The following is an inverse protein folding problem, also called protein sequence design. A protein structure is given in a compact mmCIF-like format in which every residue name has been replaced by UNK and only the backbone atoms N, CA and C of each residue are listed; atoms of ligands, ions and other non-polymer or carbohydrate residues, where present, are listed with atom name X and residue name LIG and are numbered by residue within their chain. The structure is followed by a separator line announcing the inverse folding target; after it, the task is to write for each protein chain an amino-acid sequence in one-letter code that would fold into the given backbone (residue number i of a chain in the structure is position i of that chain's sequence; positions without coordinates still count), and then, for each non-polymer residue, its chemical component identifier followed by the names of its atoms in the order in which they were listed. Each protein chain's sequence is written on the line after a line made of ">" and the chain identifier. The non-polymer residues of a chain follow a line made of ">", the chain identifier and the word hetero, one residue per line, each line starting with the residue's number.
data_IF_254460509479
#
_entry.id   IF_254460509479
#
_cell.length_a   1.000
_cell.length_b   1.000
_cell.length_c   1.000
_cell.angle_alpha   90.00
_cell.angle_beta   90.00
_cell.angle_gamma   90.00
#
_symmetry.space_group_name_H-M   'P 1'
#
loop_
_entity.id
_entity.type
_entity.pdbx_description
1 polymer ?
#
# COMPACT_ATOMS: atom_id res chain seq x y z
N UNK A 1 12.69 21.37 13.01
CA UNK A 1 11.75 20.29 13.20
C UNK A 1 11.91 19.54 12.41
N UNK A 2 12.13 18.39 12.49
CA UNK A 2 12.20 16.77 11.46
C UNK A 2 10.44 16.50 11.01
N UNK A 3 9.94 16.44 9.34
CA UNK A 3 8.79 16.22 9.40
C UNK A 3 8.90 14.76 9.44
N UNK A 4 9.20 14.21 10.65
CA UNK A 4 8.52 12.30 10.95
C UNK A 4 6.83 12.55 10.23
N UNK A 5 7.12 12.22 9.16
CA UNK A 5 6.10 11.54 8.47
C UNK A 5 5.13 10.48 9.06
N UNK A 6 4.11 11.24 9.40
CA UNK A 6 2.82 10.39 9.60
C UNK A 6 2.50 9.22 8.88
N UNK A 7 3.17 8.43 8.09
CA UNK A 7 2.86 7.40 7.41
C UNK A 7 1.56 6.89 8.08
N UNK A 8 0.59 6.89 7.85
CA UNK A 8 -0.72 6.16 8.24
C UNK A 8 -0.61 4.05 7.56
N UNK A 9 -0.59 3.90 8.42
CA UNK A 9 -0.49 2.44 8.17
C UNK A 9 -1.76 1.49 8.68
N UNK A 10 -2.18 0.57 7.60
CA UNK A 10 -3.24 -0.50 7.51
C UNK A 10 -4.31 -0.19 7.80
N UNK A 11 -5.38 -0.14 8.97
CA UNK A 11 -6.69 0.87 9.59
C UNK A 11 -6.54 2.28 9.64
N UNK A 12 -5.30 2.90 9.44
CA UNK A 12 -5.37 4.37 9.29
C UNK A 12 -5.43 4.85 8.01
N UNK A 13 -5.19 3.85 6.76
CA UNK A 13 -5.67 4.35 5.59
C UNK A 13 -6.85 4.78 4.82
N UNK A 14 -7.71 5.67 5.25
CA UNK A 14 -9.02 6.59 4.83
C UNK A 14 -9.04 6.77 3.37
N UNK A 15 -7.63 6.34 2.69
CA UNK A 15 -7.74 6.75 1.10
C UNK A 15 -8.95 5.50 0.59
N UNK A 16 -9.12 5.92 -0.02
CA UNK A 16 -9.90 4.73 -1.21
C UNK A 16 -9.01 4.69 -2.21
N UNK A 17 -8.24 4.84 -3.03
CA UNK A 17 -7.11 4.52 -3.79
C UNK A 17 -5.83 5.00 -2.95
N UNK A 18 -4.82 3.93 -3.20
CA UNK A 18 -3.67 4.28 -2.56
C UNK A 18 -2.30 3.75 -3.90
N UNK A 19 -1.18 4.14 -3.79
CA UNK A 19 -0.25 3.58 -4.95
C UNK A 19 0.60 2.28 -3.83
N UNK A 20 0.16 1.16 -5.02
CA UNK A 20 0.83 0.12 -4.74
C UNK A 20 2.54 0.09 -5.56
N UNK A 21 3.54 -0.21 -4.80
CA UNK A 21 4.95 -0.56 -5.49
C UNK A 21 5.16 -1.92 -4.61
N UNK A 22 5.98 -2.83 -5.90
CA UNK A 22 6.14 -4.44 -5.22
C UNK A 22 7.63 -3.78 -4.37
N UNK A 23 8.16 -5.46 -4.02
CA UNK A 23 9.05 -5.91 -3.95
C UNK A 23 10.11 -5.96 -4.66
N UNK A 24 10.07 -5.27 -5.92
CA UNK A 24 10.75 -5.24 -7.15
C UNK A 24 10.84 -4.01 -7.18
N UNK A 25 10.39 -2.54 -6.95
CA UNK A 25 10.70 -1.75 -7.10
C UNK A 25 9.91 -1.45 -8.22
N UNK A 26 8.80 -1.98 -8.30
CA UNK A 26 8.16 -1.79 -9.83
C UNK A 26 6.18 -0.62 -9.42
N UNK A 27 6.04 0.14 -9.85
CA UNK A 27 5.27 0.64 -9.67
C UNK A 27 4.01 0.78 -10.55
N UNK A 28 2.75 -0.32 -9.72
CA UNK A 28 1.70 -0.67 -10.28
C UNK A 28 0.80 0.72 -10.27
N UNK A 29 0.86 1.51 -10.11
CA UNK A 29 0.05 2.52 -10.04
C UNK A 29 -1.05 2.58 -8.99
N UNK A 30 -2.21 3.59 -9.12
CA UNK A 30 -3.14 3.90 -8.44
C UNK A 30 -3.72 2.99 -8.26
N UNK A 31 -4.07 2.23 -7.30
CA UNK A 31 -5.20 0.85 -7.20
C UNK A 31 -6.03 0.99 -5.71
N UNK A 32 -7.01 0.81 -5.50
CA UNK A 32 -7.78 0.23 -4.50
C UNK A 32 -7.11 -0.19 -3.16
N UNK A 33 -7.77 0.46 -2.15
CA UNK A 33 -6.65 -0.08 -0.75
C UNK A 33 -7.14 -1.37 -1.01
N UNK A 34 -8.40 -2.26 -1.10
CA UNK A 34 -8.46 -3.49 -1.29
C UNK A 34 -8.24 -4.32 -1.87
N UNK A 35 -7.69 -3.80 -2.93
CA UNK A 35 -6.93 -4.30 -4.58
C UNK A 35 -5.03 -4.70 -3.76
N UNK A 36 -4.80 -3.49 -3.26
CA UNK A 36 -3.41 -3.48 -2.53
C UNK A 36 -3.25 -4.65 -1.69
N UNK A 37 -4.44 -4.79 -0.83
CA UNK A 37 -4.20 -6.29 0.27
C UNK A 37 -4.59 -7.53 -0.22
N UNK A 38 -5.24 -7.35 -1.80
CA UNK A 38 -5.58 -8.72 -2.45
C UNK A 38 -4.24 -8.88 -2.91
N UNK A 39 -3.52 -8.25 -3.61
CA UNK A 39 -2.33 -8.74 -4.07
C UNK A 39 -0.93 -8.62 -3.26
N UNK A 40 -1.19 -8.02 -2.24
CA UNK A 40 -0.38 -8.34 -0.81
C UNK A 40 -0.34 -10.04 0.24
N UNK A 41 -2.23 -10.01 0.04
CA UNK A 41 -1.83 -11.77 0.43
C UNK A 41 -1.86 -12.79 -0.39
N UNK A 42 -1.98 -12.69 -1.82
CA UNK A 42 -1.62 -13.21 -2.52
C UNK A 42 0.08 -13.61 -3.14
N UNK A 43 0.80 -12.76 -2.61
CA UNK A 43 2.13 -12.92 -2.51
C UNK A 43 2.30 -13.85 -1.36
N UNK A 44 1.57 -13.91 -0.34
CA UNK A 44 1.63 -14.86 0.99
C UNK A 44 1.14 -15.83 0.65
N UNK A 45 0.71 -16.24 -0.36
CA UNK A 45 0.09 -17.73 -0.19
C UNK A 45 1.81 -18.77 -0.76
N UNK A 46 2.64 -19.06 -0.09
CA UNK A 46 2.44 -18.99 1.52
C UNK A 46 4.52 -18.78 1.42
#
# INVERSE_FOLDING_TARGET
>A
MSAQDNFRINNQIRAREVRLITETNENIGVVSLSRALEIAESKNLD
#
